data_IF_291883873327
#
_entry.id   IF_291883873327
#
_cell.length_a   1.000
_cell.length_b   1.000
_cell.length_c   1.000
_cell.angle_alpha   90.00
_cell.angle_beta   90.00
_cell.angle_gamma   90.00
#
_symmetry.space_group_name_H-M   'P 1'
#
loop_
_entity.id
_entity.type
_entity.pdbx_description
1 polymer ?
#
# COMPACT_ATOMS: atom_id res chain seq x y z
N UNK A 1 -20.30 -2.66 4.11
CA UNK A 1 -19.37 -3.76 4.66
C UNK A 1 -18.59 -3.06 5.77
N UNK A 2 -18.45 -3.88 6.91
CA UNK A 2 -17.49 -3.00 7.86
C UNK A 2 -15.97 -3.50 7.50
N UNK A 3 -15.54 -2.72 7.17
CA UNK A 3 -13.81 -3.08 7.01
C UNK A 3 -13.25 -3.66 8.10
N UNK A 4 -12.55 -4.62 7.65
CA UNK A 4 -11.79 -5.59 8.24
C UNK A 4 -10.17 -5.10 8.57
N UNK A 5 -9.98 -4.36 7.66
CA UNK A 5 -8.54 -4.01 7.27
C UNK A 5 -8.25 -2.22 7.07
N UNK A 6 -7.36 -1.69 7.20
CA UNK A 6 -6.89 -0.33 6.90
C UNK A 6 -6.11 -0.25 5.94
N UNK A 7 -6.18 1.24 5.42
CA UNK A 7 -5.80 1.67 4.36
C UNK A 7 -4.98 2.90 5.26
N UNK A 8 -3.56 3.62 4.32
CA UNK A 8 -3.03 5.01 4.16
C UNK A 8 -3.65 5.45 3.22
N UNK A 9 -4.14 7.19 3.75
CA UNK A 9 -4.48 7.89 2.52
C UNK A 9 -3.61 8.56 1.66
N UNK A 10 -3.59 9.54 0.69
CA UNK A 10 -2.45 10.18 0.30
C UNK A 10 -1.94 10.86 0.97
N UNK A 11 -2.20 11.60 2.11
CA UNK A 11 -1.86 12.54 3.15
C UNK A 11 -1.14 11.95 4.42
N UNK A 12 -1.61 10.53 4.81
CA UNK A 12 -0.70 9.62 5.53
C UNK A 12 0.25 8.64 5.09
N UNK A 13 0.73 9.07 3.89
CA UNK A 13 1.66 8.36 2.94
C UNK A 13 2.94 9.43 3.19
N UNK A 14 2.27 10.63 2.69
CA UNK A 14 3.09 11.91 2.82
C UNK A 14 3.97 12.12 4.35
N UNK A 15 3.09 12.10 5.28
CA UNK A 15 3.68 11.80 6.53
C UNK A 15 4.74 10.40 6.19
N UNK A 16 4.75 9.54 6.08
CA UNK A 16 5.43 8.57 5.99
C UNK A 16 6.62 9.12 5.13
N UNK A 17 6.56 9.65 3.91
CA UNK A 17 7.67 9.83 3.17
C UNK A 17 8.76 10.78 4.27
N UNK A 18 7.90 11.73 4.64
CA UNK A 18 8.42 13.40 5.51
C UNK A 18 9.06 12.80 6.64
N UNK A 19 8.24 11.27 7.36
CA UNK A 19 9.76 10.77 8.01
C UNK A 19 11.03 10.34 8.47
N UNK A 20 11.56 10.60 9.11
CA UNK A 20 13.51 10.49 9.43
C UNK A 20 13.22 9.27 10.39
N UNK A 21 14.03 8.21 9.34
CA UNK A 21 14.28 7.25 9.96
C UNK A 21 15.33 7.46 11.10
N UNK A 22 15.32 6.69 12.18
CA UNK A 22 16.25 6.63 13.68
C UNK A 22 17.38 5.94 13.18
N UNK A 23 17.17 4.59 12.59
CA UNK A 23 18.10 3.03 12.16
C UNK A 23 17.95 2.94 10.55
N UNK A 24 18.88 1.50 9.95
CA UNK A 24 18.64 1.41 8.70
C UNK A 24 17.53 0.44 8.63
N UNK A 25 17.20 -0.66 9.71
CA UNK A 25 15.77 -1.22 9.86
C UNK A 25 14.59 -0.35 9.34
N UNK A 26 14.43 0.89 10.33
CA UNK A 26 13.47 1.77 10.05
C UNK A 26 13.32 2.21 8.32
N UNK A 27 15.03 2.80 8.47
CA UNK A 27 14.70 3.39 6.65
C UNK A 27 14.74 2.10 5.60
N UNK A 28 14.72 0.48 5.77
CA UNK A 28 14.76 0.07 4.67
C UNK A 28 12.93 -0.15 4.73
N UNK A 29 12.24 -0.56 5.90
CA UNK A 29 10.87 -1.17 6.11
C UNK A 29 10.32 0.32 5.44
N UNK A 30 10.45 1.69 6.14
CA UNK A 30 10.03 2.85 4.99
C UNK A 30 9.76 2.60 3.62
N UNK A 31 11.46 2.82 3.38
CA UNK A 31 11.48 2.54 2.06
C UNK A 31 10.48 1.74 0.94
N UNK A 32 10.58 0.40 1.59
CA UNK A 32 10.23 -0.62 1.22
C UNK A 32 8.15 -0.30 0.85
N UNK A 33 7.66 -0.35 1.88
CA UNK A 33 6.42 0.10 2.78
C UNK A 33 6.03 0.87 1.60
N UNK A 34 6.70 2.52 1.21
CA UNK A 34 6.16 2.86 0.34
C UNK A 34 6.60 2.20 -1.33
N UNK A 35 7.27 1.88 -1.40
CA UNK A 35 7.54 1.50 -2.92
C UNK A 35 5.80 0.35 -3.17
N UNK A 36 5.98 -0.57 -2.48
CA UNK A 36 4.54 -1.40 -1.91
C UNK A 36 3.45 -0.24 -2.13
N UNK A 37 3.13 0.75 -1.54
CA UNK A 37 2.12 1.76 -1.56
C UNK A 37 1.99 2.48 -2.76
N UNK A 38 3.24 2.36 -3.46
CA UNK A 38 2.89 3.41 -4.92
C UNK A 38 3.11 2.57 -6.26
N UNK A 39 3.40 0.92 -6.01
CA UNK A 39 3.46 -0.03 -7.01
C UNK A 39 2.47 -0.78 -6.83
N UNK A 40 1.32 -1.16 -5.84
CA UNK A 40 0.47 -2.06 -5.53
C UNK A 40 1.21 -3.50 -5.68
N UNK A 41 2.24 -3.84 -5.39
CA UNK A 41 3.13 -5.08 -5.44
C UNK A 41 2.59 -5.90 -4.18
N UNK A 42 2.70 -7.27 -3.96
CA UNK A 42 2.79 -8.09 -2.71
C UNK A 42 4.28 -8.04 -1.67
N UNK A 43 4.15 -7.87 -1.03
CA UNK A 43 5.16 -7.89 -0.04
C UNK A 43 6.71 -8.33 -0.53
N UNK A 44 6.24 -10.12 -0.79
CA UNK A 44 7.48 -11.02 -1.56
C UNK A 44 7.91 -9.65 -2.93
N UNK A 45 7.26 -9.56 -3.01
CA UNK A 45 7.62 -8.86 -4.60
C UNK A 45 8.28 -7.42 -4.58
N UNK A 46 7.64 -6.28 -3.31
CA UNK A 46 8.10 -5.36 -3.33
C UNK A 46 9.77 -5.21 -2.64
N UNK A 47 10.11 -5.93 -1.79
CA UNK A 47 10.94 -6.28 -0.90
C UNK A 47 11.79 -6.98 -2.35
N UNK A 48 11.75 -6.97 -3.21
CA UNK A 48 12.79 -7.66 -4.75
C UNK A 48 12.87 -6.70 -5.46
N UNK A 49 12.21 -5.63 -6.00
CA UNK A 49 12.32 -4.75 -6.83
C UNK A 49 13.39 -4.30 -6.69
N UNK A 50 14.29 -3.50 -8.20
CA UNK A 50 15.90 -2.51 -8.01
C UNK A 50 15.04 -2.02 -9.18
N UNK A 51 16.16 -0.95 -9.61
CA UNK A 51 16.52 -0.59 -10.88
C UNK A 51 16.00 -1.16 -12.07
N UNK A 52 16.34 -2.35 -12.28
CA UNK A 52 16.16 -3.02 -13.37
C UNK A 52 14.64 -3.33 -13.39
N UNK A 53 14.15 -3.24 -12.83
CA UNK A 53 12.39 -3.50 -13.24
C UNK A 53 11.62 -2.02 -13.83
N UNK A 54 12.82 -1.04 -13.57
CA UNK A 54 12.06 -0.19 -14.50
C UNK A 54 12.18 0.02 -16.04
N UNK A 55 11.42 -0.01 -16.91
CA UNK A 55 11.24 -0.37 -18.19
C UNK A 55 10.65 0.63 -18.76
N UNK A 56 11.01 1.60 -20.03
CA UNK A 56 10.10 2.34 -20.54
C UNK A 56 8.96 3.49 -19.59
N UNK A 57 9.66 3.76 -18.37
CA UNK A 57 8.51 4.49 -17.88
C UNK A 57 7.51 3.91 -16.75
N UNK A 58 8.20 2.77 -16.69
CA UNK A 58 7.08 1.53 -16.24
C UNK A 58 8.04 0.85 -14.91
N UNK A 59 7.20 0.40 -13.90
CA UNK A 59 7.56 -0.80 -13.03
C UNK A 59 7.23 -2.38 -13.79
N UNK A 60 7.77 -2.72 -13.88
CA UNK A 60 7.91 -4.08 -14.58
C UNK A 60 8.43 -5.46 -13.94
N UNK A 61 7.58 -6.33 -13.22
CA UNK A 61 7.90 -7.61 -12.81
C UNK A 61 7.19 -8.77 -12.56
N UNK A 62 7.97 -10.22 -12.52
CA UNK A 62 6.49 -11.11 -12.11
C UNK A 62 6.35 -11.91 -10.81
N UNK A 63 5.25 -11.52 -10.43
CA UNK A 63 5.06 -11.93 -8.95
C UNK A 63 5.65 -13.05 -8.74
N UNK A 64 6.11 -13.47 -7.61
CA UNK A 64 6.45 -14.44 -6.91
C UNK A 64 5.15 -15.50 -6.96
N UNK A 65 4.29 -15.11 -6.30
CA UNK A 65 3.32 -16.21 -5.87
C UNK A 65 2.70 -16.58 -7.38
N UNK A 66 2.06 -15.90 -8.00
CA UNK A 66 1.21 -16.14 -8.75
C UNK A 66 1.68 -16.04 -10.45
N UNK A 67 3.14 -16.17 -10.45
CA UNK A 67 3.80 -16.05 -11.70
C UNK A 67 2.93 -15.20 -12.74
N UNK A 68 2.41 -14.10 -12.47
CA UNK A 68 2.00 -13.23 -13.08
C UNK A 68 2.48 -12.47 -13.85
N UNK A 69 2.63 -11.77 -15.01
CA UNK A 69 3.78 -10.52 -15.42
C UNK A 69 2.23 -9.17 -14.97
N UNK A 70 3.24 -8.11 -13.94
CA UNK A 70 2.09 -7.12 -13.83
C UNK A 70 3.23 -5.68 -14.11
N UNK A 71 2.90 -4.78 -14.54
CA UNK A 71 3.23 -3.00 -15.49
C UNK A 71 2.39 -1.99 -14.24
N UNK A 72 3.45 -1.19 -13.40
CA UNK A 72 2.69 0.00 -13.03
C UNK A 72 3.29 1.06 -13.63
N UNK A 73 2.74 2.21 -14.13
CA UNK A 73 3.36 3.44 -14.25
C UNK A 73 4.13 4.14 -12.75
N UNK A 74 5.57 4.13 -13.59
CA UNK A 74 6.62 4.62 -13.14
C UNK A 74 6.54 6.09 -11.83
N UNK A 75 6.10 6.14 -10.68
CA UNK A 75 5.73 7.67 -9.64
C UNK A 75 7.62 7.91 -9.84
N UNK A 76 7.81 9.03 -9.84
CA UNK A 76 8.90 9.71 -9.89
C UNK A 76 9.96 9.58 -8.05
N UNK A 77 9.36 9.65 -7.25
CA UNK A 77 9.54 9.00 -5.72
C UNK A 77 9.65 7.72 -5.82
N UNK A 78 8.98 6.14 -6.64
CA UNK A 78 9.41 5.11 -6.41
C UNK A 78 11.04 5.15 -7.42
N UNK A 79 11.06 5.88 -8.27
CA UNK A 79 12.35 5.82 -8.44
C UNK A 79 13.64 6.11 -7.68
N UNK A 80 13.62 7.18 -7.20
CA UNK A 80 14.57 7.93 -5.91
C UNK A 80 14.49 6.74 -4.68
N UNK A 81 13.87 6.06 -4.12
CA UNK A 81 13.06 5.06 -3.27
C UNK A 81 14.30 3.66 -4.07
N UNK A 82 13.87 3.18 -4.98
CA UNK A 82 14.65 2.06 -5.73
C UNK A 82 16.10 2.13 -5.95
N UNK A 83 16.73 3.58 -6.48
CA UNK A 83 17.78 3.87 -6.21
C UNK A 83 18.49 4.11 -5.11
N UNK A 84 18.06 4.45 -3.95
CA UNK A 84 18.38 4.84 -2.67
C UNK A 84 17.95 3.38 -1.49
N UNK A 85 18.09 2.51 -2.54
CA UNK A 85 17.19 0.79 -1.31
C UNK A 85 18.51 0.50 -0.47
N UNK A 86 17.94 0.72 0.82
CA UNK A 86 19.28 -0.26 1.44
C UNK A 86 19.52 -1.85 1.49
N UNK A 87 20.62 -2.17 1.72
CA UNK A 87 20.84 -3.57 1.24
C UNK A 87 20.15 -4.62 2.66
N UNK A 88 20.00 -3.97 3.86
CA UNK A 88 19.11 -5.05 5.38
C UNK A 88 18.68 -5.87 4.59
N UNK A 89 18.20 -6.84 5.27
CA UNK A 89 16.96 -7.48 5.37
C UNK A 89 16.17 -8.27 7.22
N UNK A 90 14.93 -7.59 6.64
CA UNK A 90 14.16 -7.83 7.75
C UNK A 90 13.28 -8.89 7.77
N UNK A 91 12.85 -9.50 8.50
CA UNK A 91 11.72 -10.72 8.79
C UNK A 91 10.81 -10.02 8.77
N UNK A 92 9.70 -10.49 8.15
CA UNK A 92 7.79 -10.03 8.29
C UNK A 92 8.14 -9.78 9.58
N UNK A 93 7.92 -10.40 11.13
CA UNK A 93 7.37 -9.88 11.94
C UNK A 93 8.12 -8.31 12.50
N UNK A 94 9.74 -8.08 11.96
CA UNK A 94 10.06 -7.31 12.12
C UNK A 94 9.72 -6.36 11.31
N UNK A 95 9.49 -6.58 10.04
CA UNK A 95 9.08 -5.12 9.29
C UNK A 95 7.53 -4.89 9.38
N UNK A 96 6.61 -5.45 9.85
CA UNK A 96 5.29 -5.40 10.81
C UNK A 96 5.32 -4.27 11.95
N UNK A 97 6.38 -5.08 13.12
CA UNK A 97 6.22 -3.86 14.36
C UNK A 97 7.20 -2.93 14.06
N UNK A 98 8.23 -2.98 13.03
CA UNK A 98 8.87 -1.54 12.39
C UNK A 98 7.77 -0.36 11.63
N UNK A 99 7.13 -1.15 10.87
CA UNK A 99 5.88 -0.16 10.04
C UNK A 99 5.11 0.78 10.98
N UNK A 100 4.55 -0.29 12.02
CA UNK A 100 3.86 0.30 12.76
C UNK A 100 4.34 1.36 13.77
N UNK A 101 5.44 1.28 14.26
CA UNK A 101 6.46 2.24 15.03
C UNK A 101 6.39 3.65 13.98
N UNK A 102 6.87 3.26 12.73
CA UNK A 102 7.13 4.38 11.95
C UNK A 102 5.54 5.00 11.65
N UNK A 103 4.67 4.90 11.64
CA UNK A 103 3.20 5.05 11.31
C UNK A 103 2.93 5.65 12.58
N UNK A 104 3.13 4.97 13.73
CA UNK A 104 3.01 6.10 15.23
C UNK A 104 3.50 7.05 14.96
N UNK A 105 4.69 7.29 14.70
CA UNK A 105 5.93 8.43 15.27
C UNK A 105 5.72 9.49 13.64
N UNK A 106 5.07 9.04 12.67
CA UNK A 106 4.68 9.74 12.01
C UNK A 106 3.16 10.59 12.00
N UNK A 107 2.46 10.20 13.39
CA UNK A 107 1.36 10.67 13.56
C UNK A 107 0.13 10.33 12.72
N UNK A 108 0.29 8.66 12.87
CA UNK A 108 -1.32 8.57 12.31
C UNK A 108 -1.57 7.64 13.35
N UNK A 109 -2.39 8.75 14.12
CA UNK A 109 -3.24 8.27 15.34
C UNK A 109 -4.54 8.56 15.16
N UNK A 110 -5.39 8.63 14.09
CA UNK A 110 -6.86 8.34 14.13
C UNK A 110 -7.62 7.36 14.76
N UNK A 111 -8.15 7.09 15.29
CA UNK A 111 -9.21 6.48 16.19
C UNK A 111 -10.00 5.49 15.25
N UNK A 112 -9.82 4.22 14.56
CA UNK A 112 -10.45 3.46 14.21
C UNK A 112 -11.30 2.57 14.23
N UNK A 113 -12.64 1.69 14.33
CA UNK A 113 -12.55 0.66 14.36
C UNK A 113 -12.91 -0.62 13.06
N UNK A 114 -12.05 -2.24 13.02
CA UNK A 114 -11.91 -2.83 12.50
C UNK A 114 -12.44 -3.80 12.69
N UNK A 115 -13.15 -5.06 12.24
CA UNK A 115 -13.41 -6.36 12.25
C UNK A 115 -12.58 -7.05 12.40
N UNK A 116 -12.46 -7.79 13.63
CA UNK A 116 -11.15 -8.77 13.57
C UNK A 116 -11.84 -10.08 14.29
N UNK A 117 -11.52 -11.26 13.91
CA UNK A 117 -12.28 -12.27 14.35
C UNK A 117 -13.54 -12.62 15.22
N UNK A 118 -14.65 -12.01 14.13
CA UNK A 118 -15.85 -12.03 14.35
C UNK A 118 -16.24 -10.51 15.38
N UNK A 119 -15.29 -9.88 15.97
CA UNK A 119 -15.82 -8.91 16.29
C UNK A 119 -14.84 -7.51 16.25
N UNK A 120 -15.66 -6.11 17.11
CA UNK A 120 -15.59 -5.17 16.49
C UNK A 120 -14.36 -4.89 17.42
N UNK A 121 -13.14 -3.97 16.75
CA UNK A 121 -11.96 -3.34 17.73
C UNK A 121 -11.78 -2.17 17.34
N UNK A 122 -11.68 -1.69 18.32
CA UNK A 122 -11.17 -0.27 18.42
C UNK A 122 -9.99 -0.07 18.78
N UNK A 123 -9.38 0.99 17.94
CA UNK A 123 -7.66 1.37 18.63
C UNK A 123 -7.05 2.36 17.37
N UNK A 124 -6.22 3.00 17.48
CA UNK A 124 -5.27 3.58 16.91
C UNK A 124 -4.73 3.25 15.51
N UNK A 125 -5.04 3.77 14.12
CA UNK A 125 -5.04 2.94 12.55
C UNK A 125 -3.61 3.02 12.56
N UNK A 126 -2.51 3.32 13.28
CA UNK A 126 -1.46 2.57 12.86
C UNK A 126 -1.07 0.85 13.36
N UNK A 127 -2.21 0.95 14.69
CA UNK A 127 -1.94 -0.59 15.39
C UNK A 127 -2.55 -1.68 14.06
N UNK A 128 -3.17 -1.63 13.83
CA UNK A 128 -3.56 -2.26 12.21
C UNK A 128 -2.86 -2.21 11.21
N UNK A 129 -1.68 -1.16 10.68
CA UNK A 129 -1.25 -0.76 9.79
C UNK A 129 -0.08 -2.85 9.67
N UNK A 130 0.25 -3.28 8.47
CA UNK A 130 1.11 -4.07 8.26
C UNK A 130 1.55 -4.25 6.73
N UNK A 131 2.57 -4.78 6.32
CA UNK A 131 2.86 -4.91 5.23
C UNK A 131 2.01 -5.14 3.62
N UNK A 132 0.79 -5.59 4.43
CA UNK A 132 -0.49 -5.80 3.10
C UNK A 132 -1.28 -4.12 2.97
N UNK A 133 -0.61 -3.30 4.30
CA UNK A 133 -1.75 -2.37 4.14
C UNK A 133 -0.89 -1.54 3.23
N UNK A 134 0.29 -1.56 2.43
CA UNK A 134 0.78 -0.88 1.24
C UNK A 134 -0.06 -0.95 -0.01
N UNK A 135 -0.51 -2.59 -0.29
CA UNK A 135 -1.19 -3.04 -1.25
C UNK A 135 -2.70 -2.38 -1.25
N UNK A 136 -2.95 -2.31 -0.07
CA UNK A 136 -4.58 -1.71 0.16
C UNK A 136 -4.37 -0.42 -0.22
N UNK A 137 -3.66 0.44 0.38
CA UNK A 137 -3.52 1.46 0.32
C UNK A 137 -3.82 2.29 -1.37
N UNK A 138 -2.22 1.57 -2.07
CA UNK A 138 -2.57 1.60 -3.45
C UNK A 138 -4.08 1.40 -4.24
N UNK A 139 -4.88 0.07 -3.87
CA UNK A 139 -6.21 -0.06 -4.20
C UNK A 139 -6.80 1.24 -4.03
N UNK A 140 -6.90 0.89 -2.94
CA UNK A 140 -8.04 2.39 -2.07
C UNK A 140 -8.07 3.13 -2.77
N UNK A 141 -6.50 3.84 -2.81
CA UNK A 141 -6.08 5.12 -2.94
C UNK A 141 -6.46 5.65 -4.85
N UNK A 142 -6.09 4.59 -5.41
CA UNK A 142 -6.34 4.30 -7.29
C UNK A 142 -7.68 4.55 -7.40
N UNK A 143 -8.99 3.60 -6.81
CA UNK A 143 -10.27 3.94 -6.84
C UNK A 143 -10.71 4.69 -6.55
N UNK A 144 -10.34 5.60 -5.07
CA UNK A 144 -10.95 6.46 -5.12
C UNK A 144 -10.84 8.14 -5.49
N UNK A 145 -9.75 7.81 -6.35
CA UNK A 145 -9.13 8.79 -7.56
C UNK A 145 -9.87 8.56 -9.29
N UNK A 146 -10.77 7.44 -9.11
CA UNK A 146 -12.00 7.62 -10.35
C UNK A 146 -11.14 6.26 -11.28
N UNK A 147 -9.91 5.41 -10.55
CA UNK A 147 -9.67 4.50 -11.81
C UNK A 147 -10.51 3.16 -11.29
N UNK A 148 -10.44 2.42 -13.02
CA UNK A 148 -11.35 1.14 -12.66
C UNK A 148 -10.64 0.41 -11.98
N UNK A 149 -11.52 -0.55 -11.83
CA UNK A 149 -11.24 -1.79 -11.25
C UNK A 149 -10.43 -2.83 -12.26
N UNK A 150 -10.56 -2.59 -13.05
CA UNK A 150 -10.23 -3.62 -14.20
C UNK A 150 -8.50 -3.00 -14.32
N UNK A 151 -8.44 -1.64 -14.42
CA UNK A 151 -7.00 -1.47 -14.41
C UNK A 151 -6.27 -1.35 -13.18
N UNK A 152 -6.98 -1.25 -11.95
CA UNK A 152 -6.19 -1.83 -10.56
C UNK A 152 -5.72 -3.03 -10.60
N UNK A 153 -6.81 -4.39 -11.12
CA UNK A 153 -6.82 -5.41 -11.09
C UNK A 153 -5.20 -6.08 -11.91
N UNK A 154 -5.22 -5.41 -13.15
CA UNK A 154 -4.20 -5.34 -14.29
C UNK A 154 -2.78 -5.28 -13.48
N UNK A 155 -2.83 -3.68 -12.67
CA UNK A 155 -1.62 -3.10 -12.18
C UNK A 155 -0.82 -4.05 -11.07
N UNK A 156 -1.85 -4.88 -10.37
CA UNK A 156 -1.58 -5.76 -9.21
C UNK A 156 -1.53 -7.03 -9.37
N UNK A 157 -1.40 -7.33 -10.84
CA UNK A 157 -1.55 -8.59 -11.47
C UNK A 157 -2.29 -9.38 -10.38
N UNK A 158 -3.88 -9.55 -10.87
CA UNK A 158 -4.79 -9.86 -10.01
C UNK A 158 -5.38 -10.63 -11.44
N UNK A 159 -5.96 -11.92 -10.88
CA UNK A 159 -6.67 -13.03 -12.07
C UNK A 159 -7.59 -12.34 -12.51
N UNK A 160 -8.64 -11.69 -11.30
CA UNK A 160 -10.15 -11.45 -11.21
C UNK A 160 -10.00 -10.04 -10.86
N UNK A 161 -11.36 -8.86 -11.26
CA UNK A 161 -11.33 -8.02 -10.08
C UNK A 161 -12.48 -7.96 -9.08
N UNK A 162 -12.75 -9.10 -8.80
CA UNK A 162 -13.16 -9.80 -7.56
C UNK A 162 -12.10 -9.87 -6.67
N UNK A 163 -10.85 -10.43 -6.79
CA UNK A 163 -9.79 -10.60 -5.68
C UNK A 163 -9.31 -8.75 -5.66
N UNK A 164 -9.42 -7.89 -6.28
CA UNK A 164 -9.16 -6.48 -6.62
C UNK A 164 -10.18 -5.68 -5.25
N UNK A 165 -11.25 -6.12 -5.11
CA UNK A 165 -12.71 -5.81 -4.64
C UNK A 165 -12.00 -5.95 -2.81
N UNK A 166 -11.63 -7.17 -2.73
CA UNK A 166 -11.09 -7.38 -1.37
C UNK A 166 -10.15 -6.63 -0.22
N UNK A 167 -9.27 -5.95 -1.84
CA UNK A 167 -8.27 -4.95 -1.36
C UNK A 167 -8.38 -3.52 -0.96
N UNK A 168 -9.80 -3.42 -1.50
CA UNK A 168 -10.85 -1.87 -1.33
C UNK A 168 -10.77 -1.82 0.31
N UNK A 169 -10.48 -0.81 0.85
CA UNK A 169 -10.79 -0.45 2.27
C UNK A 169 -12.15 0.69 2.70
N UNK A 170 -12.13 1.34 1.42
CA UNK A 170 -13.22 2.63 1.43
C UNK A 170 -14.57 1.90 1.46
N UNK A 171 -15.94 2.85 2.19
CA UNK A 171 -17.28 2.20 2.13
C UNK A 171 -18.18 3.40 0.66
N UNK A 172 -19.08 3.01 0.79
CA UNK A 172 -19.96 4.20 -0.09
C UNK A 172 -19.64 5.54 0.89
N UNK A 173 -19.25 6.18 1.58
CA UNK A 173 -19.37 7.71 2.33
C UNK A 173 -18.02 7.53 1.41
N UNK A 174 -16.92 7.23 1.64
CA UNK A 174 -15.56 7.70 0.86
C UNK A 174 -15.60 7.63 -0.93
N UNK A 175 -16.35 6.76 -1.35
CA UNK A 175 -17.54 7.05 -2.77
C UNK A 175 -18.04 8.37 -3.26
N UNK A 176 -18.73 8.90 -2.01
CA UNK A 176 -20.02 9.28 -2.36
C UNK A 176 -19.59 10.72 -3.32
N UNK A 177 -18.74 11.02 -3.10
CA UNK A 177 -18.22 12.67 -4.05
C UNK A 177 -17.87 12.14 -5.04
N UNK A 178 -17.58 11.04 -5.83
CA UNK A 178 -17.53 10.12 -6.98
C UNK A 178 -19.20 9.46 -7.49
N UNK A 179 -19.92 9.30 -7.02
CA UNK A 179 -21.29 8.40 -6.82
C UNK A 179 -22.07 9.83 -7.02
N UNK A 180 -21.71 11.37 -6.31
CA UNK A 180 -22.56 12.30 -6.83
C UNK A 180 -22.30 12.58 -8.47
N UNK A 181 -21.44 12.54 -8.99
CA UNK A 181 -21.16 13.13 -10.19
C UNK A 181 -22.25 12.68 -11.21
N UNK A 182 -22.05 10.90 -11.24
CA UNK A 182 -23.36 10.31 -11.96
C UNK A 182 -24.69 11.09 -11.58
N UNK A 183 -25.19 11.63 -10.52
CA UNK A 183 -26.21 12.09 -10.30
C UNK A 183 -26.84 13.38 -10.65
N UNK A 184 -25.57 14.38 -11.55
CA UNK A 184 -25.72 15.77 -12.00
C UNK A 184 -26.26 15.71 -13.69
#
# INVERSE_FOLDING_TARGET
>A
MRSTNVWLTDEELEQIITYVPKNANEQLVRTQFLIGAFTGCRHSDYTRLNNRNIVGGMISYVSLKTKTHATVPLKPIVKELLTNLPKEEVTDPTFNNNIRNICRKAGITEAVKVFKAGKEVEGEKWEFVSSHTARRSFATNLYLRGADLYSISQMMGHASVEMTQNYLCCGLREQSAQVMEYFK
#
